data_IF_693935041197
#
_entry.id   IF_693935041197
#
_cell.length_a   1.000
_cell.length_b   1.000
_cell.length_c   1.000
_cell.angle_alpha   90.00
_cell.angle_beta   90.00
_cell.angle_gamma   90.00
#
_symmetry.space_group_name_H-M   'P 1'
#
loop_
_entity.id
_entity.type
_entity.pdbx_description
1 polymer ?
#
# COMPACT_ATOMS: atom_id res chain seq x y z
N UNK A 1 4.81 21.42 10.67
CA UNK A 1 5.61 20.25 10.06
C UNK A 1 5.13 20.35 8.76
N UNK A 2 6.54 20.23 8.11
CA UNK A 2 6.11 19.98 6.37
C UNK A 2 5.83 18.44 6.02
N UNK A 3 4.73 18.22 5.44
CA UNK A 3 5.01 16.86 5.44
C UNK A 3 5.42 16.66 3.94
N UNK A 4 6.49 15.66 4.03
CA UNK A 4 6.97 14.75 2.61
C UNK A 4 6.26 14.77 1.82
N UNK A 5 6.43 15.27 0.42
CA UNK A 5 6.07 15.47 -1.03
C UNK A 5 6.44 13.92 -1.34
N UNK A 6 4.92 13.35 -2.11
CA UNK A 6 5.27 12.21 -2.59
C UNK A 6 4.78 11.88 -3.68
N UNK A 7 4.77 11.20 -5.18
CA UNK A 7 3.84 11.06 -6.15
C UNK A 7 3.21 9.62 -5.50
N UNK A 8 1.48 9.07 -6.12
CA UNK A 8 0.43 8.50 -6.10
C UNK A 8 1.69 7.14 -6.17
N UNK A 9 2.57 6.88 -6.84
CA UNK A 9 3.32 5.30 -6.90
C UNK A 9 4.22 5.55 -5.76
N UNK A 10 4.37 6.08 -5.53
CA UNK A 10 5.07 6.37 -3.87
C UNK A 10 4.47 5.79 -2.39
N UNK A 11 3.57 6.44 -2.61
CA UNK A 11 2.33 5.91 -1.74
C UNK A 11 1.87 4.62 -1.89
N UNK A 12 1.66 4.06 -3.37
CA UNK A 12 1.17 2.50 -2.96
C UNK A 12 2.20 1.74 -3.11
N UNK A 13 3.59 2.13 -3.13
CA UNK A 13 4.83 1.28 -2.44
C UNK A 13 4.91 1.02 -1.37
N UNK A 14 4.42 2.35 -0.54
CA UNK A 14 4.69 2.29 1.06
C UNK A 14 2.81 1.06 1.52
N UNK A 15 2.22 1.03 0.64
CA UNK A 15 1.00 -0.36 1.11
C UNK A 15 1.63 -1.09 0.57
N UNK A 16 2.09 -1.64 -0.67
CA UNK A 16 2.87 -2.48 -0.63
C UNK A 16 4.12 -3.28 0.49
N UNK A 17 4.60 -2.14 1.05
CA UNK A 17 5.49 -2.38 2.72
C UNK A 17 4.93 -2.84 3.37
N UNK A 18 3.49 -2.57 3.34
CA UNK A 18 3.35 -2.85 5.43
C UNK A 18 3.32 -1.62 5.73
N UNK A 19 4.02 -0.48 5.19
CA UNK A 19 4.20 0.96 5.74
C UNK A 19 2.94 2.14 5.68
N UNK A 20 2.29 1.85 4.85
CA UNK A 20 1.08 2.74 5.15
C UNK A 20 -0.22 2.16 5.53
N UNK A 21 -0.83 2.83 6.49
CA UNK A 21 -1.97 2.75 7.48
C UNK A 21 -3.05 2.78 7.09
N UNK A 22 -2.86 4.29 6.77
CA UNK A 22 -4.38 5.11 6.47
C UNK A 22 -4.27 6.54 4.96
N UNK A 23 -5.24 6.57 4.33
CA UNK A 23 -5.13 7.44 3.54
C UNK A 23 -6.73 8.45 3.40
N UNK A 24 -6.16 9.57 3.50
CA UNK A 24 -7.60 10.42 3.53
C UNK A 24 -7.32 11.66 2.28
N UNK A 25 -8.11 12.43 1.57
CA UNK A 25 -8.18 13.35 0.79
C UNK A 25 -8.48 14.67 1.02
N UNK A 26 -7.26 15.23 0.98
CA UNK A 26 -7.86 16.87 1.55
C UNK A 26 -7.86 17.52 0.47
N UNK A 27 -8.56 19.15 0.31
CA UNK A 27 -8.84 19.53 -0.80
C UNK A 27 -7.66 20.39 -0.80
N UNK A 28 -7.22 20.97 -1.95
CA UNK A 28 -6.57 22.42 -2.35
C UNK A 28 -6.95 23.60 -2.35
N UNK A 29 -7.89 23.36 -2.66
CA UNK A 29 -8.82 24.97 -3.04
C UNK A 29 -10.32 25.07 -2.90
N UNK A 30 -10.80 25.96 -2.59
CA UNK A 30 -12.35 26.07 -1.91
C UNK A 30 -13.00 25.64 -3.34
N UNK A 31 -12.69 25.99 -4.08
CA UNK A 31 -13.70 25.36 -5.27
C UNK A 31 -13.65 23.51 -5.60
N UNK A 32 -12.91 23.16 -4.82
CA UNK A 32 -12.56 21.44 -5.07
C UNK A 32 -12.28 20.51 -6.31
N UNK A 33 -11.91 21.81 -6.97
CA UNK A 33 -11.42 21.30 -8.29
C UNK A 33 -9.91 20.77 -7.92
N UNK A 34 -9.20 20.61 -6.79
CA UNK A 34 -7.75 20.10 -6.75
C UNK A 34 -7.90 19.46 -5.44
N UNK A 35 -7.51 18.42 -5.21
CA UNK A 35 -6.86 17.79 -4.09
C UNK A 35 -5.53 17.59 -4.17
N UNK A 36 -5.33 16.91 -2.61
CA UNK A 36 -3.84 15.84 -2.56
C UNK A 36 -4.16 14.72 -1.56
N UNK A 37 -3.37 13.60 -1.46
CA UNK A 37 -3.88 12.35 -0.67
C UNK A 37 -3.08 12.48 -0.04
N UNK A 38 -3.32 12.46 1.40
CA UNK A 38 -2.54 12.25 2.67
C UNK A 38 -2.17 11.02 3.30
N UNK A 39 -1.16 10.52 3.37
CA UNK A 39 -1.07 8.93 3.67
C UNK A 39 -0.98 9.22 5.13
N UNK A 40 -1.13 8.17 6.27
CA UNK A 40 -0.41 8.28 7.50
C UNK A 40 0.20 6.78 7.80
N UNK A 41 1.72 6.69 8.02
CA UNK A 41 2.10 5.96 7.74
C UNK A 41 2.02 5.19 9.36
N UNK A 42 2.28 3.55 9.15
CA UNK A 42 2.47 2.80 10.38
C UNK A 42 3.47 3.37 11.76
N UNK A 43 4.46 4.29 11.75
CA UNK A 43 5.19 5.33 12.78
C UNK A 43 4.19 6.17 12.81
N UNK A 44 2.96 6.70 11.95
CA UNK A 44 2.10 8.06 12.12
C UNK A 44 2.74 9.11 11.62
N UNK A 45 3.48 8.63 10.76
CA UNK A 45 3.88 10.10 9.86
C UNK A 45 2.98 10.02 8.68
N UNK A 46 3.13 11.59 8.54
CA UNK A 46 1.88 12.13 7.48
C UNK A 46 2.60 12.24 6.26
N UNK A 47 2.66 11.62 4.94
CA UNK A 47 3.27 11.84 4.01
C UNK A 47 1.95 12.41 2.59
N UNK A 48 2.01 13.20 2.24
CA UNK A 48 1.44 13.88 0.99
C UNK A 48 1.43 14.13 -0.64
N UNK A 49 0.91 14.03 -1.13
CA UNK A 49 0.48 14.09 -2.80
C UNK A 49 0.80 15.95 -3.22
N UNK A 50 1.65 15.67 -4.19
CA UNK A 50 1.22 17.59 -4.82
C UNK A 50 -0.08 17.51 -5.03
N UNK A 51 -0.68 19.00 -4.75
CA UNK A 51 -2.44 18.89 -5.06
C UNK A 51 -2.15 18.88 -6.86
N UNK A 52 -3.20 18.03 -6.84
CA UNK A 52 -3.78 17.45 -8.49
C UNK A 52 -5.24 17.25 -8.60
N UNK A 53 -5.90 17.16 -9.66
CA UNK A 53 -7.15 17.56 -9.74
C UNK A 53 -8.09 16.37 -9.20
N UNK A 54 -8.64 16.65 -8.87
CA UNK A 54 -10.33 15.80 -7.48
C UNK A 54 -9.99 14.96 -7.89
N UNK A 55 -10.49 14.59 -9.56
CA UNK A 55 -10.53 13.29 -10.16
C UNK A 55 -9.60 12.05 -10.04
N UNK A 56 -8.44 12.57 -9.92
CA UNK A 56 -6.74 11.78 -10.00
C UNK A 56 -6.79 11.54 -8.41
N UNK A 57 -7.02 12.67 -7.36
CA UNK A 57 -6.94 11.97 -6.37
C UNK A 57 -7.69 11.09 -5.67
N UNK A 58 -8.69 11.11 -6.29
CA UNK A 58 -10.38 10.32 -5.76
C UNK A 58 -9.56 8.86 -6.38
N UNK A 59 -9.34 8.37 -7.90
CA UNK A 59 -8.75 7.66 -7.99
C UNK A 59 -7.46 7.12 -7.15
N UNK A 60 -6.52 7.66 -6.85
CA UNK A 60 -5.32 7.05 -5.68
C UNK A 60 -6.12 6.84 -4.65
N UNK A 61 -6.71 7.54 -4.03
CA UNK A 61 -7.15 7.10 -3.17
C UNK A 61 -8.26 6.16 -2.80
N UNK A 62 -8.33 5.74 -3.86
CA UNK A 62 -9.48 4.29 -3.59
C UNK A 62 -8.68 3.08 -3.85
N UNK A 63 -7.95 3.54 -4.48
CA UNK A 63 -6.90 2.16 -4.75
C UNK A 63 -5.88 1.60 -3.51
N UNK A 64 -5.63 2.94 -2.93
CA UNK A 64 -4.88 2.77 -1.70
C UNK A 64 -5.90 2.19 -0.42
N UNK A 65 -6.91 2.97 -0.57
CA UNK A 65 -7.53 2.03 0.52
C UNK A 65 -8.27 0.59 0.34
N UNK A 66 -8.22 0.41 -1.06
CA UNK A 66 -8.41 -1.13 -1.72
C UNK A 66 -7.61 -2.36 -1.13
N UNK A 67 -6.15 -1.42 -1.55
CA UNK A 67 -5.19 -2.45 -1.34
C UNK A 67 -4.91 -2.22 0.17
N UNK A 68 -5.18 -1.35 1.52
CA UNK A 68 -4.57 -1.68 3.04
C UNK A 68 -5.62 -2.47 3.13
N UNK A 69 -7.53 -1.98 2.98
CA UNK A 69 -8.76 -3.08 3.09
C UNK A 69 -8.29 -4.88 3.27
N UNK A 70 -7.51 -5.02 1.97
CA UNK A 70 -6.65 -5.99 1.28
C UNK A 70 -5.43 -6.74 2.23
N UNK A 71 -5.36 -5.91 3.00
CA UNK A 71 -3.93 -6.33 3.54
C UNK A 71 -2.73 -6.80 2.46
N UNK A 72 -3.22 -5.85 1.78
CA UNK A 72 -1.49 -6.65 1.05
C UNK A 72 -0.04 -6.44 1.12
N UNK A 73 -0.20 -5.39 2.47
CA UNK A 73 1.19 -5.38 3.58
C UNK A 73 1.50 -6.44 4.22
N UNK A 74 0.52 -7.37 4.52
CA UNK A 74 0.77 -8.40 5.31
C UNK A 74 1.25 -9.65 4.53
N UNK A 75 1.01 -9.80 3.31
CA UNK A 75 1.53 -11.20 2.64
C UNK A 75 2.96 -10.32 1.96
N UNK A 76 3.76 -9.97 2.27
CA UNK A 76 5.01 -9.36 2.37
C UNK A 76 5.35 -10.85 3.27
N UNK A 77 6.79 -11.61 2.99
CA UNK A 77 7.22 -12.43 3.68
C UNK A 77 8.50 -11.76 4.25
N UNK A 78 8.10 -11.26 5.97
CA UNK A 78 8.36 -10.87 6.61
C UNK A 78 9.85 -12.11 7.06
N UNK A 79 11.45 -11.64 7.32
CA UNK A 79 12.31 -12.82 6.95
C UNK A 79 11.85 -13.28 8.45
N UNK A 80 11.15 -12.51 9.43
CA UNK A 80 11.06 -13.13 11.04
C UNK A 80 9.52 -13.99 10.99
N UNK A 81 8.77 -14.30 9.99
CA UNK A 81 7.80 -14.98 10.02
C UNK A 81 7.34 -15.50 8.69
N UNK A 82 8.32 -16.91 8.64
CA UNK A 82 8.50 -17.86 7.95
C UNK A 82 6.97 -19.32 8.07
N UNK A 83 6.52 -19.22 8.91
CA UNK A 83 5.62 -19.91 9.53
C UNK A 83 4.67 -20.16 8.74
N UNK A 84 4.65 -19.39 7.51
CA UNK A 84 3.14 -19.64 6.61
C UNK A 84 3.81 -19.21 5.17
N UNK A 85 4.79 -19.45 4.85
CA UNK A 85 6.14 -19.76 3.85
C UNK A 85 6.26 -21.07 3.25
N UNK A 86 5.13 -22.24 2.85
CA UNK A 86 5.34 -23.28 2.17
C UNK A 86 5.82 -23.02 1.19
N UNK A 87 7.28 -23.51 0.44
CA UNK A 87 8.11 -23.57 -0.39
C UNK A 87 7.19 -24.29 -1.49
N UNK A 88 6.86 -23.73 -3.07
CA UNK A 88 6.33 -23.92 -3.45
C UNK A 88 7.03 -24.92 -5.22
N UNK A 89 8.07 -24.37 -4.65
CA UNK A 89 9.13 -24.68 -5.71
C UNK A 89 9.71 -26.23 -5.47
N UNK A 90 9.33 -27.10 -4.23
CA UNK A 90 9.68 -28.39 -3.65
C UNK A 90 8.28 -29.58 -4.08
N UNK A 91 7.80 -29.86 -4.89
CA UNK A 91 6.77 -30.38 -5.12
C UNK A 91 7.76 -31.90 -4.96
N UNK A 92 7.78 -32.60 -3.55
CA UNK A 92 8.02 -33.55 -3.85
C UNK A 92 7.51 -34.65 -4.50
N UNK A 93 8.37 -34.90 -5.84
CA UNK A 93 8.10 -36.23 -6.72
C UNK A 93 8.04 -37.35 -5.82
N UNK A 94 6.60 -37.85 -5.73
CA UNK A 94 6.20 -38.91 -5.57
C UNK A 94 6.74 -40.57 -6.34
N UNK A 95 8.00 -40.42 -5.22
CA UNK A 95 8.80 -41.72 -5.96
C UNK A 95 7.58 -42.83 -5.69
N UNK A 96 7.59 -43.58 -6.95
CA UNK A 96 6.41 -44.69 -7.03
C UNK A 96 6.50 -46.02 -6.13
N UNK A 97 5.55 -46.39 -5.42
CA UNK A 97 5.70 -47.42 -4.68
C UNK A 97 5.17 -48.60 -5.77
N UNK A 98 6.44 -49.23 -5.96
CA UNK A 98 6.17 -50.70 -6.45
C UNK A 98 6.77 -51.52 -4.97
N UNK A 99 5.44 -52.17 -5.39
CA UNK A 99 5.81 -53.55 -4.52
C UNK A 99 4.60 -53.90 -4.03
#
# INVERSE_FOLDING_TARGET
>A
MVRPVMKGRDLETLVFLGRLKEVKVEYCDEEKKMAKVVGITDTNEEVETECIPLRAAGKISTVLKHYIRLGVGKYIIKQSDLSNVTNVDTIEEEEGKNE
#
